data_IF_785156199810
#
_entry.id   IF_785156199810
#
_cell.length_a   1.000
_cell.length_b   1.000
_cell.length_c   1.000
_cell.angle_alpha   90.00
_cell.angle_beta   90.00
_cell.angle_gamma   90.00
#
_symmetry.space_group_name_H-M   'P 1'
#
loop_
_entity.id
_entity.type
_entity.pdbx_description
1 polymer ?
#
# COMPACT_ATOMS: atom_id res chain seq x y z
N UNK A 1 15.91 -0.29 -22.23
CA UNK A 1 15.95 -0.62 -20.67
C UNK A 1 14.47 -0.64 -20.52
N UNK A 2 14.49 -1.99 -19.33
CA UNK A 2 13.18 -2.60 -19.71
C UNK A 2 12.01 -1.82 -18.98
N UNK A 3 11.06 -1.32 -19.07
CA UNK A 3 9.94 -0.83 -18.72
C UNK A 3 9.33 -1.73 -17.35
N UNK A 4 10.03 -1.12 -15.69
CA UNK A 4 8.85 -1.83 -14.94
C UNK A 4 7.55 -1.42 -14.81
N UNK A 5 6.51 -1.80 -15.30
CA UNK A 5 5.32 -0.94 -14.90
C UNK A 5 4.79 -1.27 -13.60
N UNK A 6 4.84 0.36 -13.48
CA UNK A 6 4.38 0.79 -11.80
C UNK A 6 3.26 -0.32 -11.67
N UNK A 7 3.39 -0.81 -10.21
CA UNK A 7 2.43 -1.68 -9.93
C UNK A 7 1.14 -0.78 -10.05
N UNK A 8 1.22 0.49 -9.23
CA UNK A 8 -0.20 1.01 -9.60
C UNK A 8 -0.31 1.44 -10.87
N UNK A 9 0.23 1.60 -12.04
CA UNK A 9 -0.52 1.31 -13.05
C UNK A 9 -1.83 0.47 -13.65
N UNK A 10 -1.42 -0.69 -12.81
CA UNK A 10 -2.50 -1.68 -13.23
C UNK A 10 -4.06 -1.43 -12.72
N UNK A 11 -4.49 -2.09 -13.12
CA UNK A 11 -6.30 -2.22 -12.97
C UNK A 11 -6.50 -2.04 -11.34
N UNK A 12 -6.80 -0.98 -10.52
CA UNK A 12 -7.25 -0.86 -9.02
C UNK A 12 -7.78 -1.63 -8.33
N UNK A 13 -8.69 -2.33 -8.86
CA UNK A 13 -9.61 -3.71 -8.70
C UNK A 13 -8.11 -4.84 -8.04
N UNK A 14 -7.41 -4.75 -8.72
CA UNK A 14 -6.22 -6.04 -8.39
C UNK A 14 -5.21 -5.45 -7.90
N UNK A 15 -4.92 -3.99 -7.14
CA UNK A 15 -4.05 -3.88 -6.34
C UNK A 15 -4.35 -4.69 -5.02
N UNK A 16 -3.00 -5.30 -4.04
CA UNK A 16 -2.83 -5.80 -3.14
C UNK A 16 -1.77 -5.63 -2.76
N UNK A 17 -1.56 -5.21 -1.12
CA UNK A 17 -0.34 -5.30 -0.32
C UNK A 17 1.25 -6.59 -0.88
N UNK A 18 0.04 -7.86 -0.26
CA UNK A 18 0.44 -8.51 -0.66
C UNK A 18 1.36 -9.39 -2.00
N UNK A 19 0.87 -8.38 -3.31
CA UNK A 19 1.29 -8.80 -4.36
C UNK A 19 2.55 -7.96 -4.93
N UNK A 20 2.24 -6.82 -3.92
CA UNK A 20 3.06 -5.11 -4.21
C UNK A 20 4.53 -5.89 -3.68
N UNK A 21 4.01 -6.29 -2.08
CA UNK A 21 5.58 -7.02 -1.68
C UNK A 21 6.30 -8.30 -2.19
N UNK A 22 5.45 -9.01 -3.13
CA UNK A 22 6.23 -9.92 -4.10
C UNK A 22 7.25 -9.03 -4.99
N UNK A 23 6.31 -8.41 -5.96
CA UNK A 23 6.82 -7.96 -6.64
C UNK A 23 7.88 -6.70 -6.98
N UNK A 24 7.98 -6.33 -5.37
CA UNK A 24 8.77 -5.18 -4.95
C UNK A 24 10.34 -5.89 -4.87
N UNK A 25 11.18 -5.17 -5.84
CA UNK A 25 12.65 -5.30 -5.47
C UNK A 25 13.32 -4.47 -4.41
N UNK A 26 12.53 -3.92 -3.47
CA UNK A 26 13.10 -2.55 -2.46
C UNK A 26 13.50 -3.68 -1.01
N UNK A 27 14.75 -3.41 -0.82
CA UNK A 27 15.21 -4.12 0.08
C UNK A 27 15.90 -2.90 1.24
N UNK A 28 15.32 -3.26 2.71
CA UNK A 28 14.82 -4.44 3.48
C UNK A 28 12.93 -4.16 2.99
N UNK A 29 12.41 -5.29 4.19
CA UNK A 29 11.08 -5.22 3.85
C UNK A 29 10.43 -3.81 4.21
N UNK A 30 11.11 -3.17 5.23
CA UNK A 30 10.41 -1.59 5.78
C UNK A 30 10.14 -0.99 4.64
N UNK A 31 11.26 -0.88 3.85
CA UNK A 31 11.72 0.00 2.81
C UNK A 31 10.42 -0.07 1.50
N UNK A 32 9.80 -1.60 0.97
CA UNK A 32 8.75 -1.78 0.56
C UNK A 32 7.80 -1.13 1.60
N UNK A 33 7.47 -1.61 2.63
CA UNK A 33 5.75 -1.25 2.83
C UNK A 33 6.21 0.64 3.12
N UNK A 34 6.74 1.34 3.36
CA UNK A 34 7.07 2.80 3.44
C UNK A 34 6.86 3.39 1.59
N UNK A 35 7.57 2.86 1.11
CA UNK A 35 7.42 2.84 -0.77
C UNK A 35 5.69 2.77 -0.81
N UNK A 36 4.97 1.57 -0.24
CA UNK A 36 3.69 1.11 -0.84
C UNK A 36 2.75 2.32 0.07
N UNK A 37 2.98 2.52 0.83
CA UNK A 37 2.09 3.45 1.86
C UNK A 37 2.35 4.80 1.24
N UNK A 38 3.51 5.41 0.89
CA UNK A 38 3.62 6.58 0.61
C UNK A 38 2.83 6.39 -0.85
N UNK A 39 3.43 5.80 -1.84
CA UNK A 39 2.38 5.82 -3.03
C UNK A 39 1.31 5.81 -3.24
N UNK A 40 0.31 4.81 -2.26
CA UNK A 40 -0.63 5.20 -1.74
C UNK A 40 -1.40 6.87 -1.50
N UNK A 41 -1.03 7.04 -0.42
CA UNK A 41 -0.87 8.70 -0.21
C UNK A 41 -0.67 9.71 -1.09
N UNK A 42 -0.20 9.27 -2.12
CA UNK A 42 0.21 10.11 -3.39
C UNK A 42 -0.85 10.58 -4.24
N UNK A 43 -1.32 8.94 -4.34
CA UNK A 43 -2.93 8.71 -5.25
C UNK A 43 -4.05 9.44 -4.98
N UNK A 44 -4.37 9.13 -3.12
CA UNK A 44 -5.22 9.98 -2.66
C UNK A 44 -4.97 11.40 -2.37
N UNK A 45 -4.18 12.24 -2.41
CA UNK A 45 -3.70 13.56 -2.44
C UNK A 45 -4.06 13.93 -4.14
N UNK A 46 -3.88 13.19 -5.34
CA UNK A 46 -3.20 13.66 -6.29
C UNK A 46 -5.21 13.93 -7.18
N UNK A 47 -4.98 15.68 -7.39
CA UNK A 47 -5.84 15.81 -7.77
C UNK A 47 -6.23 15.78 -9.35
N UNK A 48 -5.62 14.58 -9.96
CA UNK A 48 -5.47 14.34 -11.62
C UNK A 48 -5.69 13.09 -11.29
N UNK A 49 -5.77 12.71 -9.96
CA UNK A 49 -6.53 10.79 -10.09
C UNK A 49 -7.96 10.56 -10.32
N UNK A 50 -7.84 9.36 -10.83
CA UNK A 50 -9.50 9.34 -10.66
C UNK A 50 -10.20 8.63 -9.67
N UNK A 51 -11.36 9.05 -9.68
CA UNK A 51 -11.99 8.39 -8.27
C UNK A 51 -11.90 7.22 -7.10
N UNK A 52 -12.06 6.40 -8.45
CA UNK A 52 -12.27 4.98 -8.38
C UNK A 52 -10.74 4.24 -7.69
N UNK A 53 -9.85 4.90 -8.19
CA UNK A 53 -8.01 4.25 -8.05
C UNK A 53 -7.77 5.46 -6.22
N UNK A 54 -8.37 6.79 -6.10
CA UNK A 54 -8.71 7.05 -4.82
C UNK A 54 -9.08 5.91 -3.78
N UNK A 55 -10.71 5.71 -4.30
CA UNK A 55 -11.25 5.46 -2.89
C UNK A 55 -10.72 3.68 -2.53
N UNK A 56 -10.27 3.33 -4.07
CA UNK A 56 -9.20 2.06 -3.46
C UNK A 56 -7.94 1.88 -2.63
N UNK A 57 -7.47 2.92 -3.14
CA UNK A 57 -6.07 3.68 -2.61
C UNK A 57 -6.53 3.91 -0.74
N UNK A 58 -7.20 4.66 -0.73
CA UNK A 58 -8.02 5.07 0.41
C UNK A 58 -8.59 3.37 1.72
N UNK A 59 -8.82 2.67 1.00
CA UNK A 59 -9.50 1.34 1.25
C UNK A 59 -8.49 0.50 1.87
N UNK A 60 -7.04 0.45 0.88
CA UNK A 60 -5.79 -0.61 1.08
C UNK A 60 -5.27 0.21 2.31
N UNK A 61 -5.13 2.03 2.63
CA UNK A 61 -4.26 1.99 3.42
C UNK A 61 -4.85 1.94 5.13
N UNK A 62 -6.57 1.90 4.79
CA UNK A 62 -7.28 1.89 5.83
C UNK A 62 -7.24 0.22 6.27
N UNK A 63 -7.03 -0.72 5.93
CA UNK A 63 -6.83 -1.99 5.91
C UNK A 63 -5.28 -2.23 6.36
N UNK A 64 -4.49 -1.59 6.31
CA UNK A 64 -2.96 -1.52 6.47
C UNK A 64 -3.02 -0.79 8.01
N UNK A 65 -3.64 0.33 8.38
CA UNK A 65 -3.68 0.97 9.58
C UNK A 65 -4.57 0.05 10.73
N UNK A 66 -5.40 -0.48 9.97
CA UNK A 66 -6.28 -1.42 11.08
C UNK A 66 -5.23 -2.61 11.42
N UNK A 67 -4.76 -3.35 10.58
CA UNK A 67 -4.19 -4.76 10.56
C UNK A 67 -2.56 -3.78 11.26
N UNK A 68 -2.30 -3.10 11.49
CA UNK A 68 -0.90 -2.50 12.20
C UNK A 68 -1.49 -2.29 13.94
N UNK A 69 -3.06 -1.47 14.19
CA UNK A 69 -3.47 -1.22 15.06
C UNK A 69 -3.53 -2.52 16.01
N UNK A 70 -4.21 -3.27 15.38
CA UNK A 70 -4.84 -4.70 15.91
C UNK A 70 -3.07 -5.58 16.40
N UNK A 71 -1.92 -5.45 15.73
CA UNK A 71 -0.76 -6.22 15.67
C UNK A 71 -0.07 -5.56 17.15
N UNK A 72 -0.15 -3.66 17.61
CA UNK A 72 0.40 -3.20 18.77
C UNK A 72 -0.35 -3.22 19.85
N UNK A 73 -2.12 -3.21 19.40
CA UNK A 73 -2.98 -3.37 20.56
C UNK A 73 -2.92 -4.80 21.11
N UNK A 74 -2.41 -6.14 20.58
CA UNK A 74 -2.09 -7.62 20.87
C UNK A 74 -0.59 -7.66 21.90
N UNK A 75 -0.07 -6.52 21.60
CA UNK A 75 1.38 -6.51 22.13
C UNK A 75 1.24 -5.92 24.04
N UNK A 76 -0.08 -5.59 23.93
CA UNK A 76 -0.53 -4.29 25.48
C UNK A 76 -0.75 -6.02 26.32
N UNK A 77 -1.20 -6.60 25.67
CA UNK A 77 -1.91 -7.76 26.62
C UNK A 77 -1.41 -8.98 26.97
N UNK A 78 0.18 -9.53 27.01
CA UNK A 78 1.12 -10.04 27.91
C UNK A 78 1.61 -9.29 28.45
N UNK A 79 1.29 -9.12 29.74
CA UNK A 79 1.76 -8.72 31.00
C UNK A 79 1.12 -9.12 32.26
#
# INVERSE_FOLDING_TARGET
MSERSDYFSRDPMKWSITEFLNESELEPFEAKIDSYIKRLKQIISSDCEQDDRKKRAQLLLDRYQKASKNLFSFRVWDK
#
